data_IF_926446122325
#
_entry.id   IF_926446122325
#
_cell.length_a   1.000
_cell.length_b   1.000
_cell.length_c   1.000
_cell.angle_alpha   90.00
_cell.angle_beta   90.00
_cell.angle_gamma   90.00
#
_symmetry.space_group_name_H-M   'P 1'
#
loop_
_entity.id
_entity.type
_entity.pdbx_description
1 polymer ?
#
# COMPACT_ATOMS: atom_id res chain seq x y z
N UNK A 1 1.24 -39.60 42.69
CA UNK A 1 1.81 -39.48 41.60
C UNK A 1 0.27 -39.08 40.56
N UNK A 2 0.47 -38.37 39.52
CA UNK A 2 -0.74 -38.19 38.64
C UNK A 2 -0.65 -39.55 37.58
N UNK A 3 -1.96 -39.60 37.27
CA UNK A 3 -2.21 -40.93 36.38
C UNK A 3 -1.78 -40.81 35.10
N UNK A 4 -1.78 -42.21 34.32
CA UNK A 4 -1.29 -42.22 33.10
C UNK A 4 -1.70 -41.73 32.04
N UNK A 5 -3.68 -41.34 32.53
CA UNK A 5 -4.65 -40.42 31.29
C UNK A 5 -4.56 -39.07 31.66
N UNK A 6 -3.77 -38.62 32.76
CA UNK A 6 -3.51 -37.44 33.12
C UNK A 6 -2.20 -36.48 32.00
N UNK A 7 -1.34 -36.95 32.22
CA UNK A 7 -0.38 -36.76 31.41
C UNK A 7 -0.30 -36.97 30.02
N UNK A 8 -0.90 -38.18 29.28
CA UNK A 8 -1.36 -38.12 27.71
C UNK A 8 -2.33 -37.11 27.72
N UNK A 9 -3.52 -36.86 28.58
CA UNK A 9 -4.01 -35.25 28.26
C UNK A 9 -2.85 -34.49 28.27
N UNK A 10 -2.15 -34.04 28.91
CA UNK A 10 -1.41 -33.00 29.12
C UNK A 10 -0.62 -33.10 27.59
N UNK A 11 0.52 -33.88 27.53
CA UNK A 11 1.16 -34.32 26.17
C UNK A 11 0.28 -33.57 24.55
N UNK A 12 -1.14 -34.21 24.97
CA UNK A 12 -2.21 -33.93 23.89
C UNK A 12 -2.72 -32.32 23.46
N UNK A 13 -2.71 -31.09 24.73
CA UNK A 13 -2.82 -30.16 24.98
C UNK A 13 -1.82 -29.30 24.55
N UNK A 14 -0.39 -29.90 24.78
CA UNK A 14 0.80 -29.33 24.49
C UNK A 14 1.15 -29.76 22.81
N UNK A 15 0.78 -30.39 22.23
CA UNK A 15 0.71 -30.68 21.01
C UNK A 15 -0.16 -30.04 20.32
N UNK A 16 -1.32 -29.57 20.81
CA UNK A 16 -2.22 -28.72 20.02
C UNK A 16 -2.29 -27.26 20.14
N UNK A 17 -1.53 -27.01 21.22
CA UNK A 17 -0.59 -25.59 21.78
C UNK A 17 0.38 -25.24 20.51
N UNK A 18 1.18 -26.11 20.62
CA UNK A 18 2.84 -26.02 19.92
C UNK A 18 2.09 -26.40 18.08
N UNK A 19 0.90 -26.75 17.48
CA UNK A 19 0.15 -26.83 16.42
C UNK A 19 -0.17 -25.74 15.97
N UNK A 20 -0.65 -25.45 16.83
CA UNK A 20 -1.98 -23.87 16.34
C UNK A 20 -0.66 -22.85 16.44
N UNK A 21 0.23 -22.37 17.30
CA UNK A 21 1.00 -21.34 17.57
C UNK A 21 2.29 -21.53 16.21
N UNK A 22 2.49 -22.55 15.34
CA UNK A 22 3.18 -23.25 14.11
C UNK A 22 2.45 -22.44 13.14
N UNK A 23 0.94 -22.81 12.95
CA UNK A 23 -0.05 -22.47 12.31
C UNK A 23 -0.27 -20.71 12.32
N UNK A 24 -0.44 -19.93 13.33
CA UNK A 24 -0.59 -18.21 13.80
C UNK A 24 0.63 -17.66 12.55
N UNK A 25 2.07 -18.73 12.72
CA UNK A 25 3.28 -18.10 12.77
C UNK A 25 3.51 -17.80 11.48
N UNK A 26 2.69 -18.70 10.29
CA UNK A 26 2.94 -18.85 9.34
C UNK A 26 2.01 -18.12 8.11
N UNK A 27 1.31 -17.45 8.94
CA UNK A 27 0.23 -16.37 7.95
C UNK A 27 0.76 -14.82 8.01
N UNK A 28 1.75 -14.30 7.98
CA UNK A 28 2.35 -13.03 8.31
C UNK A 28 2.72 -12.61 6.51
N UNK A 29 1.65 -12.69 6.24
CA UNK A 29 1.32 -11.66 4.73
C UNK A 29 2.18 -10.38 4.85
N UNK A 30 3.06 -10.36 3.92
CA UNK A 30 3.79 -9.02 3.72
C UNK A 30 2.91 -8.22 2.65
N UNK A 31 2.36 -6.84 3.21
CA UNK A 31 1.88 -5.52 2.45
C UNK A 31 1.80 -6.32 1.20
N UNK A 32 0.97 -6.16 0.29
CA UNK A 32 0.91 -5.85 -0.74
C UNK A 32 0.88 -4.48 -1.24
N UNK A 33 2.58 -3.90 -2.29
CA UNK A 33 2.53 -2.45 -2.91
C UNK A 33 1.51 -2.13 -3.96
N UNK A 34 0.71 -0.94 -3.86
CA UNK A 34 -0.35 -0.35 -4.73
C UNK A 34 -0.10 0.86 -5.43
N UNK A 35 1.02 1.11 -6.39
CA UNK A 35 0.74 2.45 -6.94
C UNK A 35 0.24 3.02 -7.53
N UNK A 36 0.01 4.10 -7.52
CA UNK A 36 -0.76 5.11 -8.53
C UNK A 36 0.03 6.01 -8.48
N UNK A 37 -0.49 6.05 -10.33
CA UNK A 37 0.13 7.49 -10.87
C UNK A 37 -1.00 8.52 -11.15
N UNK A 38 -0.98 9.24 -10.72
CA UNK A 38 -1.98 10.29 -11.23
C UNK A 38 -1.58 11.31 -11.31
N UNK A 39 -2.50 12.56 -11.79
CA UNK A 39 -2.34 14.21 -12.04
C UNK A 39 -2.88 15.02 -11.20
N UNK A 40 -2.94 16.44 -10.42
CA UNK A 40 -2.80 16.94 -9.48
C UNK A 40 -4.46 17.47 -10.31
N UNK A 41 -4.26 17.72 -11.07
CA UNK A 41 -5.40 18.75 -11.83
C UNK A 41 -6.49 17.82 -12.66
N UNK A 42 -5.94 16.32 -12.98
CA UNK A 42 -6.58 15.66 -13.91
C UNK A 42 -8.21 14.84 -13.23
N UNK A 43 -9.33 15.03 -14.38
CA UNK A 43 -10.46 14.58 -14.01
C UNK A 43 -10.83 12.83 -12.88
N UNK A 44 -10.78 12.23 -14.31
CA UNK A 44 -10.00 10.82 -13.84
C UNK A 44 -9.28 10.82 -12.43
N UNK A 45 -7.95 11.11 -12.49
CA UNK A 45 -7.67 11.19 -11.17
C UNK A 45 -8.47 11.55 -9.79
N UNK A 46 -9.01 12.70 -9.44
CA UNK A 46 -9.79 13.44 -8.74
C UNK A 46 -10.70 12.11 -8.80
N UNK A 47 -11.57 11.83 -9.54
CA UNK A 47 -13.22 10.93 -9.38
C UNK A 47 -12.37 9.58 -9.26
N UNK A 48 -10.90 9.17 -9.40
CA UNK A 48 -10.49 8.15 -8.68
C UNK A 48 -9.75 7.49 -7.43
N UNK A 49 -9.38 9.46 -7.13
CA UNK A 49 -9.00 9.16 -5.24
C UNK A 49 -10.32 9.36 -4.19
N UNK A 50 -11.67 10.26 -4.99
CA UNK A 50 -12.59 10.42 -3.94
C UNK A 50 -13.82 9.33 -3.91
N UNK A 51 -13.85 8.48 -5.29
CA UNK A 51 -14.67 7.71 -5.20
C UNK A 51 -13.78 6.15 -5.21
N UNK A 52 -13.08 5.89 -6.02
CA UNK A 52 -12.30 4.87 -5.49
C UNK A 52 -11.12 4.15 -4.71
N UNK A 53 -10.29 4.96 -4.57
CA UNK A 53 -8.90 4.87 -3.53
C UNK A 53 -9.05 5.23 -2.18
N UNK A 54 -9.98 6.33 -2.02
CA UNK A 54 -9.98 6.82 -1.10
C UNK A 54 -10.84 5.77 0.01
N UNK A 55 -12.42 4.91 -0.28
CA UNK A 55 -13.21 4.63 0.06
C UNK A 55 -12.01 3.14 0.50
N UNK A 56 -11.24 2.59 -0.34
CA UNK A 56 -10.85 1.48 -0.61
C UNK A 56 -9.46 1.45 0.37
N UNK A 57 -8.97 2.27 0.48
CA UNK A 57 -7.67 2.52 1.53
C UNK A 57 -8.16 2.76 3.20
N UNK A 58 -9.64 3.11 3.29
CA UNK A 58 -10.03 2.97 4.69
C UNK A 58 -11.02 1.53 5.25
N UNK A 59 -10.92 0.59 4.35
CA UNK A 59 -10.96 -0.57 4.41
C UNK A 59 -9.89 -1.45 4.54
N UNK A 60 -9.09 -1.12 3.87
CA UNK A 60 -7.94 -2.47 3.41
C UNK A 60 -6.47 -1.90 3.44
N UNK A 61 -6.45 0.03 4.04
CA UNK A 61 -4.92 0.11 4.36
C UNK A 61 -3.91 -0.14 4.85
N UNK A 62 -4.55 -1.28 6.43
CA UNK A 62 -3.29 -1.71 7.13
C UNK A 62 -3.19 -2.64 5.90
N UNK A 63 -3.02 -3.54 4.81
CA UNK A 63 -2.65 -4.91 4.15
C UNK A 63 -1.61 -4.37 2.79
N UNK A 64 -2.09 -2.78 2.61
CA UNK A 64 -1.30 -2.24 1.49
C UNK A 64 -0.10 -1.33 1.84
N UNK A 65 0.93 -1.38 0.96
CA UNK A 65 1.96 -0.17 1.07
C UNK A 65 1.54 0.44 -0.32
N UNK A 66 0.66 1.45 0.26
CA UNK A 66 0.16 2.52 -1.23
C UNK A 66 1.33 3.23 -1.15
N UNK A 67 1.76 3.86 -2.52
CA UNK A 67 2.58 4.62 -2.87
C UNK A 67 2.17 5.52 -3.96
N UNK A 68 2.28 6.87 -4.25
CA UNK A 68 1.28 7.93 -4.52
C UNK A 68 2.61 8.78 -5.48
N UNK A 69 2.09 8.42 -6.99
CA UNK A 69 3.43 9.05 -7.76
C UNK A 69 2.45 9.86 -8.34
N UNK A 70 2.30 11.53 -8.26
CA UNK A 70 1.75 13.08 -9.50
C UNK A 70 2.86 12.66 -10.42
N UNK A 71 2.68 13.24 -11.62
CA UNK A 71 2.83 13.47 -13.03
C UNK A 71 2.64 12.65 -13.79
N UNK A 72 1.43 11.48 -13.68
CA UNK A 72 1.21 9.93 -14.49
C UNK A 72 1.20 10.64 -15.97
N UNK A 73 0.93 11.91 -16.48
CA UNK A 73 0.72 11.87 -18.02
C UNK A 73 1.38 13.14 -18.47
N UNK A 74 2.68 13.24 -17.61
CA UNK A 74 3.75 14.60 -18.34
C UNK A 74 4.80 13.76 -18.78
N UNK A 75 5.04 14.90 -20.03
CA UNK A 75 5.81 14.38 -20.99
C UNK A 75 6.91 14.91 -20.00
N UNK A 76 8.24 14.55 -20.24
CA UNK A 76 9.69 14.54 -19.51
C UNK A 76 10.97 14.78 -20.92
N UNK A 77 11.20 15.77 -20.48
CA UNK A 77 12.69 16.05 -21.42
C UNK A 77 13.75 16.15 -20.80
N UNK A 78 14.83 16.25 -21.47
CA UNK A 78 16.64 16.06 -21.06
C UNK A 78 16.93 17.22 -21.72
N UNK A 79 16.70 18.32 -21.49
CA UNK A 79 17.38 20.29 -21.81
C UNK A 79 18.84 20.17 -21.28
N UNK A 80 19.94 20.32 -22.07
CA UNK A 80 21.08 21.04 -21.03
C UNK A 80 21.41 20.35 -19.62
N UNK A 81 21.17 19.26 -19.55
CA UNK A 81 21.05 18.29 -18.55
C UNK A 81 20.38 18.74 -17.47
N UNK A 82 19.23 19.52 -17.45
CA UNK A 82 17.70 19.46 -16.83
C UNK A 82 16.78 18.75 -17.10
N UNK A 83 15.99 18.46 -16.45
CA UNK A 83 14.82 17.28 -16.77
C UNK A 83 13.48 18.78 -16.95
N UNK A 84 13.17 19.00 -17.78
CA UNK A 84 11.42 20.03 -18.68
C UNK A 84 10.33 18.63 -18.40
N UNK A 85 9.68 19.16 -17.34
CA UNK A 85 8.48 18.31 -17.41
C UNK A 85 7.24 19.30 -18.25
N UNK A 86 6.83 19.04 -18.42
CA UNK A 86 5.74 19.52 -19.69
C UNK A 86 4.15 18.69 -19.23
N UNK A 87 3.38 19.48 -18.63
CA UNK A 87 1.54 19.11 -18.25
C UNK A 87 0.40 19.10 -19.30
N UNK A 88 -0.32 17.97 -19.35
CA UNK A 88 -1.50 18.47 -20.40
C UNK A 88 -2.16 19.80 -20.14
N UNK A 89 -2.66 19.51 -18.98
CA UNK A 89 -3.29 21.16 -18.22
C UNK A 89 -1.85 22.60 -18.26
N UNK A 90 -1.08 22.05 -18.36
CA UNK A 90 0.19 23.39 -18.34
C UNK A 90 0.54 23.29 -16.73
N UNK A 91 0.66 24.71 -16.99
CA UNK A 91 1.65 25.24 -15.11
C UNK A 91 0.66 24.77 -13.84
N UNK A 92 -0.40 25.50 -14.17
CA UNK A 92 -1.35 24.80 -12.53
C UNK A 92 -1.05 23.32 -12.35
N UNK A 93 -0.92 22.32 -13.24
CA UNK A 93 -1.11 21.29 -12.87
C UNK A 93 0.30 21.02 -12.61
N UNK A 94 1.53 21.47 -13.07
CA UNK A 94 2.54 21.06 -12.64
C UNK A 94 3.28 21.43 -11.96
N UNK A 95 2.74 22.40 -11.07
CA UNK A 95 2.80 23.30 -9.74
C UNK A 95 1.90 22.01 -9.15
N UNK A 96 0.64 22.04 -9.39
CA UNK A 96 -0.09 20.82 -8.05
C UNK A 96 0.95 19.10 -7.80
N UNK A 97 1.28 18.84 -9.17
CA UNK A 97 2.12 17.63 -8.80
C UNK A 97 3.17 17.83 -8.13
N UNK A 98 4.17 19.31 -8.35
CA UNK A 98 5.55 19.51 -7.55
C UNK A 98 5.38 19.37 -6.26
N UNK A 99 3.87 20.33 -5.94
CA UNK A 99 3.87 20.20 -4.47
C UNK A 99 3.41 18.58 -3.50
N UNK A 100 2.88 18.31 -4.28
CA UNK A 100 2.20 16.88 -4.05
C UNK A 100 3.39 16.00 -4.05
N UNK A 101 4.12 15.74 -4.88
CA UNK A 101 5.59 15.75 -4.83
C UNK A 101 6.64 15.78 -3.43
N UNK A 102 6.42 16.75 -3.10
CA UNK A 102 7.21 17.44 -2.09
C UNK A 102 6.41 17.34 -0.74
N UNK A 103 5.36 16.79 -0.96
CA UNK A 103 4.50 16.38 0.67
C UNK A 103 4.31 15.03 0.99
N UNK A 104 4.79 13.96 -0.35
CA UNK A 104 4.95 12.98 0.28
C UNK A 104 6.20 12.42 0.63
#
# INVERSE_FOLDING_TARGET
>A
GASPTTESRRLEMWFLLALSALFVSANGASPMTVSVYYESLGPYSQDFFEVQLIPAYSEIGDKIKLELLPSGNSDVDLVDGKYIITCPRGEPECYGNRVQACAL
#
